data_IF_894751452897
#
_entry.id   IF_894751452897
#
_cell.length_a   1.000
_cell.length_b   1.000
_cell.length_c   1.000
_cell.angle_alpha   90.00
_cell.angle_beta   90.00
_cell.angle_gamma   90.00
#
_symmetry.space_group_name_H-M   'P 1'
#
loop_
_entity.id
_entity.type
_entity.pdbx_description
1 polymer ?
#
# COMPACT_ATOMS: atom_id res chain seq x y z
N UNK A 1 23.83 8.44 4.42
CA UNK A 1 22.00 7.73 3.69
C UNK A 1 21.89 6.53 4.81
N UNK A 2 21.30 6.14 5.11
CA UNK A 2 20.98 4.88 6.12
C UNK A 2 20.83 3.85 4.97
N UNK A 3 20.32 2.64 5.74
CA UNK A 3 20.05 1.27 4.63
C UNK A 3 19.32 0.40 4.85
N UNK A 4 17.89 0.50 4.07
CA UNK A 4 16.85 -0.45 4.65
C UNK A 4 17.55 -2.75 4.22
N UNK A 5 17.30 -2.71 5.84
CA UNK A 5 17.67 -4.23 6.07
C UNK A 5 15.99 -5.34 6.11
N UNK A 6 16.24 -6.33 5.29
CA UNK A 6 14.93 -7.34 5.31
C UNK A 6 15.65 -7.94 5.08
N UNK A 7 14.46 -8.96 5.73
CA UNK A 7 14.83 -10.80 6.20
C UNK A 7 13.95 -11.47 6.98
N UNK A 8 13.80 -12.63 7.13
CA UNK A 8 12.43 -13.45 7.02
C UNK A 8 12.69 -13.83 8.55
N UNK A 9 11.54 -13.72 9.50
CA UNK A 9 11.73 -14.16 10.90
C UNK A 9 10.16 -14.26 11.16
N UNK A 10 10.51 -15.85 11.77
CA UNK A 10 8.79 -16.35 12.21
C UNK A 10 7.72 -16.58 11.13
N UNK A 11 7.34 -16.42 10.89
CA UNK A 11 6.08 -16.31 9.80
C UNK A 11 5.71 -14.72 8.88
N UNK A 12 7.12 -13.62 9.06
CA UNK A 12 7.49 -12.29 9.03
C UNK A 12 8.15 -12.03 8.06
N UNK A 13 8.09 -11.04 7.24
CA UNK A 13 9.10 -10.07 6.61
C UNK A 13 9.14 -9.14 7.28
N UNK A 14 10.62 -8.58 7.76
CA UNK A 14 10.80 -8.01 8.53
C UNK A 14 11.76 -6.35 8.44
N UNK A 15 11.45 -5.44 8.14
CA UNK A 15 11.96 -4.64 7.59
C UNK A 15 12.55 -3.33 8.25
N UNK A 16 13.86 -2.85 8.13
CA UNK A 16 14.14 -1.88 9.15
C UNK A 16 15.12 -1.09 8.40
N UNK A 17 14.60 0.09 8.65
CA UNK A 17 15.65 1.58 8.19
C UNK A 17 16.45 1.49 9.32
N UNK A 18 17.74 1.52 8.85
CA UNK A 18 19.08 1.64 9.68
C UNK A 18 20.01 3.13 9.45
N UNK A 19 20.03 3.88 10.26
CA UNK A 19 20.90 4.90 9.93
C UNK A 19 22.49 4.27 10.06
N UNK A 20 23.31 5.39 9.95
CA UNK A 20 24.45 5.34 9.55
C UNK A 20 25.14 5.38 11.39
N UNK A 21 24.72 5.57 11.94
CA UNK A 21 25.29 4.90 12.86
C UNK A 21 24.72 3.22 13.93
N UNK A 22 24.29 2.92 12.80
CA UNK A 22 23.45 1.30 13.49
C UNK A 22 22.34 1.64 13.96
N UNK A 23 21.46 2.50 13.92
CA UNK A 23 20.50 2.56 14.47
C UNK A 23 19.01 2.55 14.07
N UNK A 24 18.02 1.78 14.26
CA UNK A 24 17.10 1.76 13.73
C UNK A 24 16.03 2.89 14.03
N UNK A 25 16.07 3.29 12.83
CA UNK A 25 15.05 4.57 12.88
C UNK A 25 13.37 3.98 12.41
N UNK A 26 13.32 2.97 11.51
CA UNK A 26 12.05 2.81 11.38
C UNK A 26 11.87 1.06 11.40
N UNK A 27 10.74 0.60 11.79
CA UNK A 27 10.40 -1.21 11.19
C UNK A 27 8.96 -1.25 10.73
N UNK A 28 9.38 -1.93 10.28
CA UNK A 28 7.94 -2.51 9.11
C UNK A 28 7.58 -4.03 9.13
N UNK A 29 6.75 -4.60 9.52
CA UNK A 29 6.28 -6.14 9.32
C UNK A 29 5.45 -6.67 8.05
N UNK A 30 5.51 -6.83 7.21
CA UNK A 30 4.89 -7.69 6.14
C UNK A 30 4.30 -9.04 6.63
N UNK A 31 3.26 -9.43 6.65
CA UNK A 31 3.03 -10.85 6.65
C UNK A 31 3.68 -11.92 5.49
N UNK A 32 3.70 -12.93 5.98
CA UNK A 32 4.46 -14.29 4.61
C UNK A 32 3.53 -14.65 4.23
N UNK A 33 1.66 -14.39 4.94
CA UNK A 33 0.66 -15.12 4.34
C UNK A 33 -0.23 -14.67 3.43
N UNK A 34 -0.25 -15.56 1.82
CA UNK A 34 -1.14 -15.22 0.91
C UNK A 34 -2.24 -14.90 0.88
N UNK A 35 -3.38 -15.09 2.37
CA UNK A 35 -4.25 -14.14 2.46
C UNK A 35 -4.75 -13.24 2.72
N UNK A 36 -3.43 -12.30 3.65
CA UNK A 36 -2.97 -11.40 4.04
C UNK A 36 -2.75 -10.49 2.75
N UNK A 37 -2.37 -10.65 1.65
CA UNK A 37 -1.61 -9.81 0.83
C UNK A 37 -2.76 -9.24 -0.38
N UNK A 38 -3.50 -9.66 -0.04
CA UNK A 38 -4.86 -9.15 -1.12
C UNK A 38 -5.39 -7.45 -1.10
N UNK A 39 -3.93 -7.19 -0.35
CA UNK A 39 -4.84 -5.55 -0.10
C UNK A 39 -4.54 -4.36 -1.40
N UNK A 40 -5.09 -3.84 -2.31
CA UNK A 40 -5.28 -3.88 -2.21
C UNK A 40 -5.48 -4.21 -4.64
N UNK A 41 -5.74 -5.43 -4.13
CA UNK A 41 -6.29 -6.31 -5.03
C UNK A 41 -7.96 -5.80 -5.24
N UNK A 42 -8.29 -6.16 -6.93
CA UNK A 42 -9.30 -5.55 -7.66
C UNK A 42 -9.92 -7.11 -8.23
N UNK A 43 -11.44 -6.97 -7.67
CA UNK A 43 -12.12 -8.54 -7.82
C UNK A 43 -13.50 -7.68 -8.45
N UNK A 44 -14.03 -8.84 -9.13
CA UNK A 44 -15.69 -8.96 -9.66
C UNK A 44 -16.24 -9.39 -8.27
N UNK A 45 -16.75 -8.92 -7.51
CA UNK A 45 -17.74 -9.66 -6.61
C UNK A 45 -19.20 -9.43 -6.85
N UNK A 46 -20.15 -11.07 -6.10
CA UNK A 46 -21.76 -10.17 -5.75
C UNK A 46 -21.79 -9.64 -4.49
N UNK A 47 -22.93 -8.88 -4.45
CA UNK A 47 -23.73 -8.27 -3.23
C UNK A 47 -24.43 -9.62 -2.85
N UNK A 48 -23.59 -10.22 -1.85
CA UNK A 48 -24.65 -11.50 -0.97
C UNK A 48 -25.89 -10.88 -0.12
N UNK A 49 -25.42 -9.46 0.92
CA UNK A 49 -26.43 -8.69 1.81
C UNK A 49 -26.35 -7.46 1.56
N UNK A 50 -27.40 -7.41 1.94
CA UNK A 50 -27.51 -5.04 2.19
C UNK A 50 -28.26 -5.14 3.44
N UNK A 51 -27.03 -4.73 4.30
CA UNK A 51 -27.80 -4.14 5.99
C UNK A 51 -27.68 -2.84 5.69
N UNK A 52 -29.06 -2.00 5.82
CA UNK A 52 -29.36 -0.87 5.67
C UNK A 52 -28.63 -0.09 7.16
N UNK A 53 -29.11 -1.30 8.29
CA UNK A 53 -29.39 -0.53 9.46
C UNK A 53 -27.63 -0.23 10.24
N UNK A 54 -26.72 -0.51 9.09
CA UNK A 54 -25.32 -0.23 9.72
C UNK A 54 -24.90 0.56 8.24
N UNK A 55 -25.64 1.12 7.16
CA UNK A 55 -24.97 1.38 5.98
C UNK A 55 -24.10 0.75 5.12
N UNK A 56 -24.01 -0.69 4.82
CA UNK A 56 -23.04 -1.26 4.32
C UNK A 56 -23.73 -2.42 3.70
N UNK A 57 -23.22 -3.25 2.75
CA UNK A 57 -23.32 -4.34 2.34
C UNK A 57 -21.97 -5.26 2.22
N UNK A 58 -22.54 -6.93 2.39
CA UNK A 58 -21.55 -7.90 2.19
C UNK A 58 -21.37 -8.18 0.78
N UNK A 59 -19.73 -8.19 -0.20
CA UNK A 59 -19.69 -8.57 -0.94
C UNK A 59 -18.89 -10.28 -1.42
N UNK A 60 -19.41 -10.93 -1.55
CA UNK A 60 -19.02 -11.89 -1.73
C UNK A 60 -17.86 -12.07 -3.30
N UNK A 61 -16.51 -12.22 -2.45
CA UNK A 61 -15.43 -11.90 -3.96
C UNK A 61 -14.87 -13.34 -4.51
N UNK A 62 -14.79 -14.33 -3.76
CA UNK A 62 -15.38 -15.77 -3.91
C UNK A 62 -15.90 -16.65 -3.56
N UNK A 63 -16.26 -18.16 -3.75
CA UNK A 63 -17.20 -19.01 -3.03
C UNK A 63 -16.93 -18.85 -1.45
N UNK A 64 -15.46 -18.76 -0.64
CA UNK A 64 -14.90 -18.50 0.53
C UNK A 64 -15.20 -17.48 1.35
N UNK A 65 -14.82 -16.43 0.15
CA UNK A 65 -14.47 -15.33 0.58
C UNK A 65 -15.48 -13.80 0.75
N UNK A 66 -15.79 -13.18 1.67
CA UNK A 66 -16.82 -11.96 2.06
C UNK A 66 -16.06 -10.89 2.24
N UNK A 67 -16.26 -9.97 2.09
CA UNK A 67 -15.48 -8.39 2.01
C UNK A 67 -16.64 -7.42 2.47
N UNK A 68 -16.49 -6.73 3.77
CA UNK A 68 -17.43 -5.37 3.72
C UNK A 68 -17.12 -4.26 3.19
N UNK A 69 -18.38 -3.67 2.77
CA UNK A 69 -18.77 -2.34 1.81
C UNK A 69 -19.59 -1.21 2.34
N UNK A 70 -18.87 -0.12 3.30
CA UNK A 70 -19.40 0.44 3.98
C UNK A 70 -20.32 1.77 2.23
N UNK A 71 -21.38 2.38 2.25
CA UNK A 71 -21.94 2.59 1.66
C UNK A 71 -21.44 4.03 1.35
N UNK A 72 -20.58 4.55 2.27
CA UNK A 72 -19.38 5.61 1.98
C UNK A 72 -18.40 5.50 1.00
N UNK A 73 -17.81 4.11 1.43
CA UNK A 73 -16.98 3.56 0.12
C UNK A 73 -17.85 2.88 -1.09
N UNK A 74 -19.09 3.21 -1.43
CA UNK A 74 -19.57 2.61 -2.68
C UNK A 74 -20.52 4.22 -3.17
N UNK A 75 -19.42 4.81 -3.90
CA UNK A 75 -20.32 5.69 -4.65
C UNK A 75 -19.96 5.58 -5.92
N UNK A 76 -20.69 5.43 -6.86
CA UNK A 76 -20.69 5.39 -8.40
C UNK A 76 -20.56 3.63 -8.49
N UNK A 77 -20.73 3.15 -8.15
CA UNK A 77 -20.09 1.54 -8.30
C UNK A 77 -19.98 1.18 -9.84
N UNK A 78 -19.16 0.48 -10.40
CA UNK A 78 -18.89 0.00 -11.36
C UNK A 78 -19.87 -1.26 -11.63
N UNK A 79 -20.82 -1.36 -11.73
CA UNK A 79 -22.04 -2.70 -11.50
C UNK A 79 -21.74 -3.51 -12.92
N UNK A 80 -21.93 -4.92 -13.25
CA UNK A 80 -21.48 -5.43 -14.43
C UNK A 80 -22.94 -5.81 -15.12
N UNK A 81 -23.82 -6.42 -14.17
CA UNK A 81 -25.11 -7.14 -14.54
C UNK A 81 -26.09 -5.92 -14.44
N UNK A 82 -26.20 -4.80 -14.28
CA UNK A 82 -27.41 -3.84 -14.29
C UNK A 82 -26.85 -1.88 -14.24
N UNK A 83 -27.20 -1.07 -14.89
CA UNK A 83 -27.23 0.53 -14.66
C UNK A 83 -27.84 0.41 -12.85
N UNK A 84 -26.23 1.19 -12.46
CA UNK A 84 -26.28 1.46 -11.30
C UNK A 84 -27.69 2.69 -11.23
N UNK A 85 -28.54 3.13 -9.76
CA UNK A 85 -29.63 3.34 -9.47
C UNK A 85 -29.69 4.32 -8.56
N UNK A 86 -28.33 4.09 -7.82
CA UNK A 86 -28.32 4.77 -6.87
C UNK A 86 -28.51 3.72 -5.39
N UNK A 87 -28.79 3.05 -5.76
CA UNK A 87 -28.60 1.65 -4.71
C UNK A 87 -28.67 0.29 -5.01
N UNK A 88 -27.22 0.03 -3.90
CA UNK A 88 -26.87 -1.63 -4.50
C UNK A 88 -28.41 -2.27 -4.30
N UNK A 89 -28.26 -3.62 -4.57
CA UNK A 89 -29.45 -4.74 -4.44
C UNK A 89 -28.85 -5.92 -4.01
N UNK A 90 -29.35 -7.14 -3.51
CA UNK A 90 -28.44 -8.22 -3.49
C UNK A 90 -28.74 -8.96 -4.93
N UNK A 91 -27.31 -9.75 -5.37
CA UNK A 91 -27.27 -9.87 -6.42
C UNK A 91 -26.32 -9.26 -7.37
N UNK A 92 -26.30 -7.96 -7.19
CA UNK A 92 -25.60 -7.04 -7.90
C UNK A 92 -24.33 -7.62 -8.00
N UNK A 93 -23.47 -7.13 -9.46
CA UNK A 93 -22.40 -7.39 -9.24
C UNK A 93 -21.93 -6.81 -9.30
N UNK A 94 -20.66 -6.32 -8.79
CA UNK A 94 -19.77 -4.99 -8.99
C UNK A 94 -18.23 -5.04 -8.64
N UNK A 95 -17.16 -4.49 -9.52
CA UNK A 95 -15.90 -4.33 -9.12
C UNK A 95 -15.29 -3.87 -7.83
N UNK A 96 -14.92 -4.17 -6.92
CA UNK A 96 -14.59 -4.15 -5.40
C UNK A 96 -13.15 -4.24 -5.39
N UNK A 97 -12.12 -2.86 -4.46
CA UNK A 97 -11.05 -3.34 -4.34
C UNK A 97 -10.83 -3.49 -2.79
N UNK A 98 -9.90 -4.52 -2.08
CA UNK A 98 -9.80 -4.11 -1.01
C UNK A 98 -9.05 -3.49 -0.13
N UNK A 99 -9.74 -2.50 0.26
CA UNK A 99 -8.60 -1.81 1.05
C UNK A 99 -8.49 -1.82 2.66
N UNK A 100 -8.94 -2.37 3.84
CA UNK A 100 -8.45 -3.11 4.48
C UNK A 100 -7.99 -4.68 4.94
N UNK A 101 -7.23 -5.76 5.77
CA UNK A 101 -7.23 -6.87 5.60
C UNK A 101 -8.38 -6.86 6.59
N UNK A 102 -8.80 -8.60 6.79
CA UNK A 102 -9.48 -8.91 8.14
C UNK A 102 -8.90 -8.58 9.42
N UNK A 103 -9.70 -7.69 10.45
CA UNK A 103 -8.94 -7.89 11.98
C UNK A 103 -9.91 -8.63 12.83
N UNK A 104 -9.21 -9.57 13.66
CA UNK A 104 -9.92 -10.36 14.27
C UNK A 104 -11.00 -10.96 13.83
N UNK A 105 -12.08 -10.66 14.20
CA UNK A 105 -13.30 -11.26 13.48
C UNK A 105 -14.14 -10.18 12.69
N UNK A 106 -13.21 -9.46 12.27
CA UNK A 106 -14.18 -8.15 11.30
C UNK A 106 -13.28 -8.87 10.00
N UNK A 107 -14.47 -8.95 9.12
CA UNK A 107 -14.31 -8.94 7.37
C UNK A 107 -13.27 -8.08 6.95
N UNK A 108 -12.34 -8.18 5.83
CA UNK A 108 -11.56 -7.33 5.54
C UNK A 108 -12.67 -6.55 4.97
N UNK A 109 -12.20 -4.81 4.89
CA UNK A 109 -12.94 -4.19 3.84
C UNK A 109 -12.95 -3.80 2.46
N UNK A 110 -13.57 -3.81 1.95
CA UNK A 110 -13.55 -3.05 0.70
C UNK A 110 -13.90 -1.64 0.40
N UNK A 111 -14.03 -1.31 -0.85
CA UNK A 111 -14.52 0.16 -1.41
C UNK A 111 -14.54 -0.40 -3.14
N UNK A 112 -15.32 0.48 -3.62
CA UNK A 112 -15.63 0.52 -5.12
C UNK A 112 -15.10 2.05 -5.51
N UNK A 113 -14.38 3.00 -4.92
CA UNK A 113 -13.65 4.14 -4.93
C UNK A 113 -11.95 3.23 -5.60
N UNK A 114 -12.07 2.89 -6.80
CA UNK A 114 -10.55 2.18 -7.06
C UNK A 114 -9.70 2.84 -7.04
N UNK A 115 -8.81 2.82 -6.17
CA UNK A 115 -6.73 3.27 -6.24
C UNK A 115 -6.08 2.62 -6.45
N UNK A 116 -4.63 3.13 -7.29
CA UNK A 116 -3.57 2.00 -7.50
C UNK A 116 -2.58 3.25 -6.74
N UNK A 117 -1.82 2.83 -5.76
CA UNK A 117 -0.65 3.31 -5.03
C UNK A 117 0.72 3.18 -5.22
N UNK A 118 1.79 3.78 -5.57
CA UNK A 118 3.00 3.60 -6.18
C UNK A 118 4.07 4.19 -5.42
N UNK A 119 5.25 4.25 -6.37
CA UNK A 119 6.35 5.09 -5.46
C UNK A 119 6.29 6.53 -5.40
N UNK A 120 5.59 7.39 -6.35
CA UNK A 120 5.70 8.73 -6.34
C UNK A 120 3.88 9.70 -6.18
N UNK A 121 3.49 8.66 -7.00
CA UNK A 121 1.88 9.01 -6.64
C UNK A 121 1.04 7.86 -5.53
N UNK A 122 -0.35 8.72 -5.65
CA UNK A 122 -1.77 7.40 -5.94
C UNK A 122 -2.52 7.99 -6.89
N UNK A 123 -2.74 7.29 -7.75
CA UNK A 123 -3.94 7.49 -8.66
C UNK A 123 -5.70 6.77 -8.03
N UNK A 124 -6.95 7.50 -7.93
CA UNK A 124 -7.96 7.40 -8.18
C UNK A 124 -8.81 7.51 -9.29
N UNK A 125 -9.30 6.15 -9.36
CA UNK A 125 -10.28 6.10 -10.28
C UNK A 125 -11.71 7.59 -10.00
N UNK A 126 -11.73 8.19 -11.49
CA UNK A 126 -12.75 9.61 -11.20
C UNK A 126 -12.17 10.59 -10.64
N UNK A 127 -12.67 11.91 -10.84
CA UNK A 127 -12.27 13.07 -10.43
C UNK A 127 -11.24 13.92 -11.41
N UNK A 128 -10.85 14.87 -10.97
CA UNK A 128 -9.17 15.44 -11.76
C UNK A 128 -8.62 16.02 -10.72
N UNK A 129 -8.94 15.98 -9.76
CA UNK A 129 -8.14 16.99 -8.70
C UNK A 129 -6.69 16.13 -8.83
N UNK A 130 -5.44 17.28 -8.65
CA UNK A 130 -4.61 16.85 -8.52
C UNK A 130 -4.01 17.75 -7.15
N UNK A 131 -3.47 16.37 -5.98
CA UNK A 131 -3.05 16.87 -4.60
C UNK A 131 -1.71 16.91 -4.36
N UNK A 132 -1.45 16.82 -2.91
CA UNK A 132 0.05 16.53 -2.88
C UNK A 132 0.09 16.38 -1.21
N UNK A 133 0.69 14.88 -0.70
CA UNK A 133 0.61 14.65 0.76
C UNK A 133 1.35 15.73 1.03
N UNK A 134 0.90 15.97 2.57
CA UNK A 134 0.87 16.95 3.56
C UNK A 134 2.57 16.98 4.56
N UNK A 135 3.11 16.10 4.15
CA UNK A 135 4.52 15.66 4.46
C UNK A 135 5.36 16.57 3.34
N UNK A 136 5.00 16.60 2.04
CA UNK A 136 5.63 17.44 1.31
C UNK A 136 5.88 19.01 1.63
N UNK A 137 7.21 19.67 1.45
CA UNK A 137 6.97 21.03 1.59
C UNK A 137 6.69 22.16 0.49
N UNK A 138 5.66 23.00 1.13
CA UNK A 138 4.60 23.49 0.33
C UNK A 138 5.31 24.03 -0.97
N UNK A 139 6.84 24.78 -1.07
CA UNK A 139 7.35 25.17 -2.31
C UNK A 139 7.86 23.94 -3.23
N UNK A 140 7.69 22.92 -2.64
CA UNK A 140 8.10 21.73 -3.46
C UNK A 140 6.53 21.19 -4.04
N UNK A 141 5.48 21.46 -3.06
CA UNK A 141 4.55 20.44 -4.01
C UNK A 141 3.69 21.44 -4.85
N UNK A 142 3.53 23.22 -4.63
CA UNK A 142 3.26 24.06 -5.61
C UNK A 142 4.37 23.46 -7.19
N UNK A 143 5.51 23.45 -6.86
CA UNK A 143 6.36 23.19 -8.14
C UNK A 143 6.26 21.84 -9.18
N UNK A 144 5.73 20.70 -7.87
CA UNK A 144 5.42 19.53 -8.59
C UNK A 144 3.79 19.41 -9.05
N UNK A 145 3.01 20.11 -8.82
CA UNK A 145 1.58 20.08 -9.09
C UNK A 145 1.59 21.38 -10.81
N UNK A 146 1.93 22.20 -10.49
CA UNK A 146 2.54 23.09 -11.83
C UNK A 146 3.16 21.92 -13.00
N UNK A 147 4.28 21.11 -12.71
CA UNK A 147 4.57 20.86 -13.52
C UNK A 147 3.84 19.42 -13.75
N UNK A 148 3.24 18.72 -13.00
CA UNK A 148 2.11 18.02 -13.58
C UNK A 148 1.00 18.14 -14.66
N UNK A 149 0.62 19.60 -14.07
CA UNK A 149 -0.49 20.07 -14.79
C UNK A 149 -0.23 20.79 -16.40
N UNK A 150 0.73 21.06 -16.39
CA UNK A 150 1.69 21.85 -17.68
C UNK A 150 2.47 20.32 -19.14
N UNK A 151 2.49 19.30 -18.17
CA UNK A 151 2.19 17.38 -18.98
C UNK A 151 1.22 16.93 -19.33
N UNK A 152 1.33 16.78 -20.84
CA UNK A 152 0.02 16.20 -21.60
C UNK A 152 0.05 14.96 -22.09
N UNK A 153 -0.41 14.30 -20.07
CA UNK A 153 -1.21 12.51 -20.24
C UNK A 153 -2.19 12.76 -20.47
N UNK A 154 -2.32 11.50 -21.40
CA UNK A 154 -3.70 11.12 -21.55
C UNK A 154 -4.81 10.98 -21.63
N UNK A 155 -5.81 11.06 -20.78
CA UNK A 155 -7.17 10.65 -20.10
C UNK A 155 -6.62 11.36 -19.11
N UNK A 156 -5.99 12.22 -17.92
CA UNK A 156 -5.53 12.65 -16.56
C UNK A 156 -6.66 13.26 -16.21
N UNK A 157 -7.37 13.89 -16.82
CA UNK A 157 -8.14 14.76 -16.62
C UNK A 157 -9.47 13.29 -16.20
N UNK A 158 -9.43 12.46 -15.86
CA UNK A 158 -10.48 11.53 -15.92
C UNK A 158 -10.19 11.11 -14.40
N UNK A 159 -9.22 11.01 -13.94
CA UNK A 159 -8.35 10.45 -12.72
C UNK A 159 -7.84 11.82 -12.09
N UNK A 160 -8.01 11.67 -10.09
CA UNK A 160 -7.59 12.66 -9.27
C UNK A 160 -6.07 11.74 -9.19
N UNK A 161 -4.91 12.81 -8.60
CA UNK A 161 -3.49 11.98 -8.00
C UNK A 161 -3.17 12.02 -7.02
N UNK A 162 -2.96 11.94 -5.87
CA UNK A 162 -2.03 12.42 -4.80
C UNK A 162 -0.58 12.00 -5.09
N UNK A 163 0.48 13.38 -5.18
CA UNK A 163 2.00 13.03 -5.18
C UNK A 163 2.46 12.92 -3.51
N UNK A 164 2.98 12.10 -4.05
CA UNK A 164 3.85 10.84 -2.54
C UNK A 164 4.94 12.36 -2.29
N UNK A 165 5.58 12.18 -0.82
CA UNK A 165 6.80 12.88 -0.59
C UNK A 165 8.07 12.21 -1.41
N UNK A 166 8.17 11.17 -2.02
CA UNK A 166 9.34 10.72 -2.87
C UNK A 166 9.11 11.34 -4.45
N UNK A 167 7.39 12.02 -4.77
CA UNK A 167 8.00 12.58 -5.93
C UNK A 167 8.80 14.20 -5.73
N UNK A 168 8.71 14.46 -4.42
CA UNK A 168 9.63 16.35 -4.52
C UNK A 168 11.03 15.66 -3.91
N UNK A 169 11.51 14.83 -4.35
CA UNK A 169 12.76 14.18 -4.08
C UNK A 169 13.78 13.73 -5.55
N UNK A 170 12.79 14.06 -6.44
CA UNK A 170 13.00 13.38 -8.00
C UNK A 170 13.74 15.15 -8.66
N UNK A 171 14.76 15.32 -9.02
CA UNK A 171 15.57 16.21 -9.77
C UNK A 171 15.02 15.88 -11.44
N UNK A 172 14.37 15.00 -11.59
CA UNK A 172 13.66 14.46 -12.87
C UNK A 172 12.17 13.40 -12.74
N UNK A 173 11.55 14.57 -13.17
CA UNK A 173 9.79 14.09 -13.13
C UNK A 173 9.42 12.52 -13.96
N UNK A 174 10.53 12.32 -14.84
CA UNK A 174 10.21 11.81 -15.33
C UNK A 174 9.42 10.38 -15.20
N UNK A 175 9.98 9.75 -13.89
CA UNK A 175 9.76 8.59 -13.38
C UNK A 175 8.41 8.73 -12.61
N UNK A 176 8.01 10.12 -12.25
CA UNK A 176 6.71 10.34 -11.68
C UNK A 176 5.55 10.61 -12.69
N UNK A 177 5.82 11.16 -14.12
CA UNK A 177 4.82 10.98 -15.24
C UNK A 177 4.68 9.20 -16.15
N UNK A 178 5.47 8.85 -15.83
CA UNK A 178 5.46 7.38 -16.22
C UNK A 178 4.87 6.37 -15.31
N UNK A 179 4.69 6.55 -14.26
CA UNK A 179 3.84 5.68 -12.99
C UNK A 179 2.38 6.14 -13.54
N UNK A 180 2.34 7.59 -13.51
CA UNK A 180 1.03 8.37 -13.99
C UNK A 180 0.09 7.37 -15.00
N UNK A 181 1.06 7.26 -15.95
CA UNK A 181 1.13 6.68 -17.11
C UNK A 181 0.04 5.40 -17.22
N UNK A 182 0.94 4.25 -16.98
CA UNK A 182 0.89 2.94 -16.19
C UNK A 182 -0.13 3.18 -15.70
N UNK A 183 -0.61 4.15 -14.42
CA UNK A 183 -1.90 3.58 -14.00
C UNK A 183 -3.35 4.09 -14.74
N UNK A 184 -2.85 4.87 -15.32
CA UNK A 184 -4.11 5.28 -16.28
C UNK A 184 -4.23 4.21 -17.22
N UNK A 185 -3.13 3.98 -17.55
CA UNK A 185 -3.85 2.55 -18.37
C UNK A 185 -3.99 1.20 -17.98
N UNK A 186 -3.80 0.76 -16.63
CA UNK A 186 -4.13 -0.11 -15.63
C UNK A 186 -5.71 0.20 -15.76
N UNK A 187 -5.78 1.47 -15.49
CA UNK A 187 -7.54 1.71 -15.06
C UNK A 187 -8.33 1.83 -16.84
N UNK A 188 -7.69 2.19 -17.57
CA UNK A 188 -8.32 1.83 -18.84
C UNK A 188 -8.67 0.50 -19.14
N UNK A 189 -7.38 -0.42 -19.13
CA UNK A 189 -8.06 -1.91 -19.22
C UNK A 189 -9.25 -2.55 -18.28
N UNK A 190 -8.82 -2.19 -17.09
CA UNK A 190 -10.18 -2.99 -16.12
C UNK A 190 -11.07 -2.41 -17.04
N UNK A 191 -11.75 -0.88 -17.56
CA UNK A 191 -12.47 -0.33 -17.91
C UNK A 191 -12.94 -1.13 -18.81
N UNK A 192 -12.38 -2.04 -19.76
CA UNK A 192 -12.75 -2.37 -20.83
C UNK A 192 -12.70 -3.99 -20.87
N UNK A 193 -12.04 -4.42 -19.80
CA UNK A 193 -12.60 -5.77 -19.46
C UNK A 193 -13.60 -6.47 -18.14
N UNK A 194 -13.86 -5.40 -17.28
CA UNK A 194 -14.59 -6.03 -16.34
C UNK A 194 -16.24 -6.29 -16.28
N UNK A 195 -16.55 -6.18 -17.73
CA UNK A 195 -17.89 -6.49 -17.78
C UNK A 195 -17.92 -7.99 -18.84
N UNK A 196 -16.21 -8.02 -19.14
CA UNK A 196 -16.43 -9.64 -20.33
C UNK A 196 -16.20 -10.71 -19.13
N UNK A 197 -15.29 -10.22 -17.66
CA UNK A 197 -14.85 -11.29 -16.69
C UNK A 197 -15.65 -12.04 -15.71
N UNK A 198 -15.74 -13.23 -15.59
CA UNK A 198 -16.64 -14.27 -15.12
C UNK A 198 -16.57 -13.59 -13.77
N UNK A 199 -17.50 -13.61 -12.44
CA UNK A 199 -18.02 -13.12 -11.09
C UNK A 199 -16.68 -13.77 -10.39
N UNK A 200 -16.13 -13.26 -9.86
CA UNK A 200 -15.19 -13.84 -8.60
C UNK A 200 -13.98 -13.83 -9.43
N UNK A 201 -13.48 -13.21 -10.37
CA UNK A 201 -12.28 -13.01 -11.18
C UNK A 201 -11.65 -11.99 -10.55
N UNK A 202 -9.80 -12.13 -10.13
CA UNK A 202 -9.45 -11.05 -9.85
C UNK A 202 -8.94 -10.29 -11.26
N UNK A 203 -9.29 -8.91 -11.06
CA UNK A 203 -8.95 -8.09 -12.26
C UNK A 203 -7.91 -7.37 -12.14
N UNK A 204 -7.13 -7.22 -10.75
CA UNK A 204 -5.77 -6.77 -10.85
C UNK A 204 -5.45 -6.96 -9.42
N UNK A 205 -4.08 -7.64 -9.38
CA UNK A 205 -3.54 -8.01 -8.17
C UNK A 205 -2.29 -7.09 -7.94
N UNK A 206 -2.40 -6.23 -6.63
CA UNK A 206 -1.30 -5.40 -6.33
C UNK A 206 0.08 -5.84 -5.96
N UNK A 207 0.64 -4.94 -5.97
CA UNK A 207 2.32 -5.86 -5.38
C UNK A 207 2.13 -6.28 -4.57
N UNK A 208 3.23 -7.03 -4.08
CA UNK A 208 3.32 -7.68 -2.73
C UNK A 208 3.24 -6.37 -1.37
N UNK A 209 3.21 -6.55 -0.17
CA UNK A 209 3.00 -5.94 0.53
C UNK A 209 4.34 -5.14 1.26
N UNK A 210 5.24 -5.69 1.60
CA UNK A 210 7.07 -5.79 1.63
C UNK A 210 7.22 -4.43 0.31
N UNK A 211 6.78 -4.71 -0.62
CA UNK A 211 7.42 -3.80 -1.99
C UNK A 211 6.53 -2.20 -1.33
N UNK A 212 4.96 -2.79 -1.49
CA UNK A 212 4.59 -1.09 -0.73
C UNK A 212 4.50 -0.45 0.24
N UNK A 213 5.63 -1.34 1.53
CA UNK A 213 5.82 -1.09 2.36
C UNK A 213 7.19 -0.48 2.35
N UNK A 214 8.28 -0.59 1.33
CA UNK A 214 9.63 -0.23 1.20
C UNK A 214 8.99 1.38 -0.12
N UNK A 215 8.35 1.06 -0.80
CA UNK A 215 7.80 2.27 -1.81
C UNK A 215 7.15 3.44 -0.40
N UNK A 216 6.68 3.28 0.40
CA UNK A 216 6.46 4.09 1.53
C UNK A 216 7.56 4.72 2.24
N UNK A 217 8.83 4.42 2.02
CA UNK A 217 9.89 5.22 3.07
C UNK A 217 10.74 6.31 2.11
N UNK A 218 11.02 7.31 2.28
CA UNK A 218 11.36 8.38 1.22
C UNK A 218 12.70 7.79 0.96
N UNK A 219 12.81 8.10 -0.40
CA UNK A 219 13.80 7.92 -1.38
C UNK A 219 15.66 8.58 -0.27
N UNK A 220 15.35 9.71 0.29
CA UNK A 220 16.25 10.59 0.54
C UNK A 220 16.82 9.92 1.96
N UNK A 221 16.36 8.87 2.33
CA UNK A 221 16.50 8.43 3.81
C UNK A 221 17.38 7.26 3.96
N UNK A 222 17.64 6.29 2.74
CA UNK A 222 18.21 5.50 2.59
C UNK A 222 18.83 5.11 0.94
N UNK A 223 20.23 4.62 1.11
CA UNK A 223 21.03 4.37 -0.69
C UNK A 223 20.79 3.09 -0.69
N UNK A 224 21.10 1.80 -0.27
CA UNK A 224 20.81 0.46 -0.41
C UNK A 224 19.95 -0.53 0.44
N UNK A 225 19.45 -1.66 -0.51
CA UNK A 225 18.60 -2.35 0.30
C UNK A 225 19.68 -3.83 0.34
N UNK A 226 19.61 -4.20 1.11
CA UNK A 226 20.25 -5.64 1.59
C UNK A 226 19.39 -6.53 2.31
N UNK A 227 19.55 -7.85 1.82
CA UNK A 227 18.63 -8.95 2.10
C UNK A 227 19.23 -10.73 2.37
N UNK A 228 18.83 -11.28 3.43
CA UNK A 228 19.71 -12.67 3.15
C UNK A 228 18.76 -13.69 2.42
N UNK A 229 17.78 -13.20 1.66
CA UNK A 229 16.52 -13.58 1.63
C UNK A 229 16.72 -13.94 -0.21
N UNK A 230 16.68 -15.18 -0.70
CA UNK A 230 16.82 -14.96 -2.37
C UNK A 230 15.84 -14.59 -3.80
N UNK A 231 14.98 -14.67 -2.74
CA UNK A 231 13.40 -14.33 -3.34
C UNK A 231 13.31 -12.99 -3.10
N UNK A 232 13.48 -12.70 -2.22
CA UNK A 232 13.18 -11.49 -1.89
C UNK A 232 14.53 -10.30 -2.43
N UNK A 233 15.32 -10.85 -2.32
CA UNK A 233 16.60 -10.12 -3.69
C UNK A 233 16.30 -9.88 -4.84
N UNK A 234 15.60 -11.20 -5.66
CA UNK A 234 15.35 -10.95 -7.20
C UNK A 234 13.86 -9.86 -7.42
N UNK A 235 13.05 -9.83 -5.36
CA UNK A 235 11.80 -9.23 -6.35
C UNK A 235 12.16 -7.61 -6.01
N UNK A 236 13.28 -7.25 -5.05
CA UNK A 236 13.40 -5.89 -5.24
C UNK A 236 13.92 -5.26 -6.08
N UNK A 237 15.09 -6.41 -6.77
CA UNK A 237 15.69 -6.22 -7.82
C UNK A 237 14.88 -5.66 -8.93
N UNK A 238 13.97 -6.23 -8.83
CA UNK A 238 12.83 -6.36 -10.60
C UNK A 238 12.10 -5.09 -10.03
N UNK A 239 11.96 -4.51 -8.92
CA UNK A 239 10.75 -3.84 -8.67
C UNK A 239 11.20 -2.17 -8.18
N UNK A 240 13.02 -2.00 -8.11
CA UNK A 240 13.77 -1.00 -7.63
C UNK A 240 14.99 -0.97 -8.23
N UNK A 241 14.82 -0.32 -9.66
CA UNK A 241 16.04 -0.10 -10.22
C UNK A 241 16.78 0.90 -10.22
N UNK A 242 16.67 1.99 -9.66
CA UNK A 242 17.33 2.54 -9.22
C UNK A 242 17.81 3.21 -8.38
N UNK A 243 17.96 2.00 -7.32
CA UNK A 243 18.83 1.48 -5.52
C UNK A 243 19.00 0.56 -5.49
N UNK A 244 20.57 0.34 -5.61
CA UNK A 244 21.55 -0.77 -5.42
C UNK A 244 20.55 -1.68 -4.21
N UNK A 245 20.07 -2.84 -4.90
CA UNK A 245 19.86 -4.65 -4.19
C UNK A 245 21.10 -5.07 -3.86
N UNK A 246 21.41 -5.53 -2.56
CA UNK A 246 23.00 -6.27 -2.27
C UNK A 246 22.24 -7.74 -1.32
N UNK A 247 22.21 -8.66 -1.88
CA UNK A 247 22.50 -10.11 -1.24
C UNK A 247 23.51 -9.98 -0.48
N UNK A 248 23.25 -10.89 0.88
CA UNK A 248 24.08 -11.15 1.96
C UNK A 248 23.96 -12.47 2.34
N UNK A 249 24.77 -13.02 2.17
CA UNK A 249 25.69 -14.44 2.36
C UNK A 249 26.81 -14.56 3.72
N UNK A 250 26.76 -14.81 4.52
CA UNK A 250 27.56 -15.20 5.02
C UNK A 250 27.25 -16.43 6.65
N UNK A 251 27.98 -17.12 6.48
CA UNK A 251 27.60 -18.45 8.05
C UNK A 251 27.84 -18.64 9.19
N UNK A 252 29.26 -17.49 8.87
CA UNK A 252 29.59 -17.27 10.09
C UNK A 252 28.94 -15.95 11.02
N UNK A 253 28.48 -14.50 10.37
CA UNK A 253 28.02 -13.76 10.34
C UNK A 253 26.10 -13.65 10.16
N UNK A 254 26.10 -13.91 10.25
CA UNK A 254 24.05 -13.95 9.82
C UNK A 254 23.96 -12.39 9.78
N UNK A 255 22.56 -11.90 8.89
CA UNK A 255 22.33 -10.65 8.62
C UNK A 255 21.86 -10.09 10.01
N UNK A 256 21.05 -10.72 10.54
CA UNK A 256 20.02 -10.11 11.68
C UNK A 256 21.30 -10.42 13.31
N UNK A 257 22.20 -10.57 13.09
CA UNK A 257 23.80 -10.49 14.08
C UNK A 257 24.07 -8.98 13.40
N UNK A 258 24.39 -9.15 12.32
CA UNK A 258 25.33 -8.11 11.76
C UNK A 258 24.78 -6.83 12.00
N UNK A 259 23.45 -6.54 12.11
CA UNK A 259 22.32 -5.23 12.06
C UNK A 259 21.86 -5.41 13.37
N UNK A 260 22.12 -6.56 14.46
CA UNK A 260 21.55 -6.59 15.44
C UNK A 260 19.69 -6.13 15.61
N UNK A 261 19.22 -6.91 14.58
CA UNK A 261 17.82 -7.36 14.38
C UNK A 261 17.32 -7.71 15.66
N UNK A 262 16.87 -8.77 16.07
CA UNK A 262 16.97 -8.65 17.71
C UNK A 262 16.84 -7.69 18.62
N UNK A 263 17.84 -7.43 18.55
CA UNK A 263 17.78 -5.95 19.92
C UNK A 263 16.98 -4.55 19.44
N UNK A 264 16.96 -5.10 18.27
CA UNK A 264 16.35 -3.50 17.23
C UNK A 264 14.84 -3.47 18.07
N UNK A 265 14.74 -4.88 17.61
CA UNK A 265 12.98 -5.75 17.66
C UNK A 265 12.30 -5.79 19.48
N UNK A 266 13.35 -5.78 19.67
CA UNK A 266 13.08 -5.96 21.61
C UNK A 266 13.07 -4.74 22.04
N UNK A 267 13.80 -3.49 21.46
CA UNK A 267 13.42 -2.36 21.97
C UNK A 267 12.40 -1.64 21.46
N UNK A 268 11.95 -2.15 20.32
CA UNK A 268 10.54 -1.32 19.76
C UNK A 268 9.30 -2.04 20.38
N UNK A 269 9.66 -3.09 20.55
CA UNK A 269 8.28 -3.99 21.48
C UNK A 269 8.35 -3.59 23.24
N UNK A 270 9.61 -3.11 23.32
CA UNK A 270 9.93 -2.49 24.88
C UNK A 270 8.36 -1.35 25.47
N UNK A 271 7.98 -1.99 26.57
CA UNK A 271 6.53 -1.50 27.15
C UNK A 271 6.90 -0.05 27.44
N UNK A 272 8.30 0.51 27.77
CA UNK A 272 8.84 1.47 28.33
C UNK A 272 9.90 2.28 26.76
N UNK A 273 9.83 3.83 26.57
CA UNK A 273 10.14 4.82 25.67
C UNK A 273 10.76 5.54 26.74
N UNK A 274 12.29 5.35 26.93
CA UNK A 274 12.90 6.66 27.48
C UNK A 274 12.96 8.02 26.69
N UNK A 275 12.39 9.13 27.03
CA UNK A 275 12.53 10.17 26.64
C UNK A 275 14.11 11.08 26.84
N UNK A 276 14.68 11.92 26.25
CA UNK A 276 15.34 12.83 25.76
C UNK A 276 15.61 13.54 27.37
N UNK A 277 14.44 13.99 28.17
CA UNK A 277 14.14 14.59 29.03
C UNK A 277 14.72 13.88 30.50
N UNK A 278 14.70 12.59 30.11
CA UNK A 278 14.81 11.66 31.37
C UNK A 278 13.28 10.96 31.76
N UNK A 279 12.26 11.45 31.34
CA UNK A 279 10.91 11.06 31.61
C UNK A 279 10.96 9.69 30.27
N UNK A 280 9.84 9.01 30.69
CA UNK A 280 9.04 7.51 29.64
C UNK A 280 7.64 7.72 29.86
N UNK A 281 8.09 7.46 28.56
CA UNK A 281 6.36 6.57 27.69
C UNK A 281 6.44 5.07 27.85
N UNK A 282 5.11 5.13 29.29
CA UNK A 282 4.25 3.22 29.41
C UNK A 282 3.36 3.31 27.67
N UNK A 283 3.92 2.42 26.81
CA UNK A 283 2.99 2.00 25.74
C UNK A 283 2.11 0.49 25.83
N UNK A 284 1.22 0.24 26.05
CA UNK A 284 0.29 -1.35 26.44
C UNK A 284 -0.82 -1.84 25.84
N UNK A 285 -0.60 -2.31 24.62
CA UNK A 285 -1.55 -3.03 23.86
C UNK A 285 -2.52 -3.67 25.10
N UNK A 286 -3.94 -2.93 24.77
CA UNK A 286 -5.02 -3.45 25.74
C UNK A 286 -6.25 -4.70 24.35
N UNK A 287 -7.13 -4.57 24.86
CA UNK A 287 -8.03 -5.59 24.05
C UNK A 287 -8.22 -4.60 22.93
N UNK A 288 -8.66 -3.46 23.09
CA UNK A 288 -9.45 -2.48 22.55
C UNK A 288 -8.68 -1.30 21.55
N UNK A 289 -7.99 -0.78 22.62
CA UNK A 289 -6.99 0.18 21.61
C UNK A 289 -4.98 0.31 22.53
N UNK A 290 -4.35 0.88 22.06
CA UNK A 290 -3.56 0.95 22.61
C UNK A 290 -3.76 2.11 23.63
N UNK A 291 -3.00 1.90 24.59
CA UNK A 291 -2.58 2.83 26.16
C UNK A 291 -1.46 3.14 25.66
N UNK A 292 -1.13 4.75 26.05
CA UNK A 292 -0.12 5.77 26.15
C UNK A 292 0.20 6.56 27.14
#
# INVERSE_FOLDING_TARGET
MGKVIITKKDNCILLFLIDTAGRSQLIRVASLNEKEDNLGNIYVGRVSEVVHGIDAAFIAISKCETVFLSFSDCQEPMLRNRAYDGTLKQGDELVVQIKAPALKTKYPAATAKLSLAGQFCVCEKGGHNISCSAKLKKEAAVTLKEAVLKEEIIGRKKYSFILRTNAGSLTDLSPLFEEMRQFIAIFNKLDEIYQYRSLYSCLYSSKPEVVKLLEGIPLSEYEEIVTDEEDLYKLFTDNFENIPVRFYQDDMLPLSKLYSIDTHLKEALGKKVWLKCGGYLVIEPTEAMVVI
#
